data_IF_019744805092
#
_entry.id   IF_019744805092
#
_cell.length_a   1.000
_cell.length_b   1.000
_cell.length_c   1.000
_cell.angle_alpha   90.00
_cell.angle_beta   90.00
_cell.angle_gamma   90.00
#
_symmetry.space_group_name_H-M   'P 1'
#
loop_
_entity.id
_entity.type
_entity.pdbx_description
1 polymer ?
#
# COMPACT_ATOMS: atom_id res chain seq x y z
N UNK A 1 -13.65 -2.44 5.81
CA UNK A 1 -12.68 -2.02 4.40
C UNK A 1 -11.10 -1.95 4.28
N UNK A 2 -10.43 -1.81 2.74
CA UNK A 2 -8.99 -2.32 3.03
C UNK A 2 -8.29 -1.18 2.39
N UNK A 3 -7.43 0.01 2.18
CA UNK A 3 -6.95 0.53 1.65
C UNK A 3 -5.94 0.27 1.65
N UNK A 4 -4.61 0.58 0.16
CA UNK A 4 -3.32 0.61 0.11
C UNK A 4 -2.42 1.82 0.38
N UNK A 5 -2.01 1.45 1.30
CA UNK A 5 -0.35 2.44 1.61
C UNK A 5 0.57 2.12 0.22
N UNK A 6 1.24 2.88 -0.38
CA UNK A 6 2.26 2.88 -1.08
C UNK A 6 3.02 3.96 -1.75
N UNK A 7 4.56 4.18 -1.60
CA UNK A 7 5.17 4.69 -1.74
C UNK A 7 6.13 5.07 -2.50
N UNK A 8 7.07 6.01 -3.13
CA UNK A 8 8.13 6.03 -3.71
C UNK A 8 9.06 6.37 -1.95
N UNK A 9 10.06 5.17 -1.55
CA UNK A 9 11.45 5.67 -0.65
C UNK A 9 11.94 7.16 -0.97
N UNK A 10 10.94 8.34 -0.36
CA UNK A 10 11.06 9.90 -0.73
C UNK A 10 11.44 10.13 1.15
N UNK A 11 12.38 11.35 1.24
CA UNK A 11 12.47 11.90 2.64
C UNK A 11 11.52 12.79 2.68
N UNK A 12 10.17 12.71 3.63
CA UNK A 12 9.22 13.32 3.52
C UNK A 12 9.62 14.45 4.91
N UNK A 13 9.35 15.45 4.68
CA UNK A 13 9.11 16.77 5.83
C UNK A 13 8.36 16.60 6.65
N UNK A 14 8.66 17.23 8.01
CA UNK A 14 7.88 17.51 8.98
C UNK A 14 6.67 17.11 8.77
N UNK A 15 5.62 17.88 8.13
CA UNK A 15 4.43 18.56 7.86
C UNK A 15 4.00 17.24 6.94
N UNK A 16 4.93 16.53 6.05
CA UNK A 16 4.47 15.73 5.02
C UNK A 16 3.75 14.27 5.56
N UNK A 17 4.64 14.02 7.01
CA UNK A 17 5.03 13.00 7.84
C UNK A 17 3.62 13.04 8.55
N UNK A 18 3.27 14.12 9.31
CA UNK A 18 2.04 14.39 10.16
C UNK A 18 0.81 14.18 9.50
N UNK A 19 1.02 14.61 8.35
CA UNK A 19 -0.46 14.72 7.18
C UNK A 19 -0.67 13.33 6.63
N UNK A 20 0.39 12.38 6.65
CA UNK A 20 0.00 11.07 6.09
C UNK A 20 -0.28 10.59 7.49
N UNK A 21 0.49 10.51 8.79
CA UNK A 21 0.23 10.02 10.31
C UNK A 21 -1.42 10.02 10.40
N UNK A 22 -1.75 11.58 10.36
CA UNK A 22 -3.47 11.95 10.78
C UNK A 22 -4.47 11.03 9.87
N UNK A 23 -3.92 11.23 8.41
CA UNK A 23 -4.99 10.13 8.04
C UNK A 23 -4.99 8.98 7.92
N UNK A 24 -3.82 8.18 7.86
CA UNK A 24 -3.63 6.56 8.90
C UNK A 24 -4.41 6.88 9.68
N UNK A 25 -4.48 7.71 10.75
CA UNK A 25 -5.39 7.40 12.17
C UNK A 25 -6.46 7.86 11.76
N UNK A 26 -7.17 8.84 11.27
CA UNK A 26 -8.62 8.89 10.46
C UNK A 26 -9.47 7.97 9.97
N UNK A 27 -8.78 7.15 9.00
CA UNK A 27 -9.27 5.98 8.38
C UNK A 27 -9.12 4.87 9.00
N UNK A 28 -8.25 4.20 9.88
CA UNK A 28 -8.62 3.51 10.74
C UNK A 28 -10.14 3.92 12.06
N UNK A 29 -10.09 5.15 12.71
CA UNK A 29 -11.06 5.73 13.21
C UNK A 29 -12.49 5.01 12.70
N UNK A 30 -12.21 5.25 10.77
CA UNK A 30 -13.66 5.23 10.42
C UNK A 30 -13.76 4.22 9.85
N UNK A 31 -13.27 3.13 10.50
CA UNK A 31 -13.08 1.67 10.41
C UNK A 31 -12.44 1.13 9.10
N UNK A 32 -11.81 1.34 8.24
CA UNK A 32 -10.63 1.29 7.21
C UNK A 32 -9.36 0.60 7.69
N UNK A 33 -8.90 -0.40 7.51
CA UNK A 33 -7.96 -1.17 7.42
C UNK A 33 -6.92 -0.88 6.22
N UNK A 34 -5.40 -0.52 6.98
CA UNK A 34 -4.34 -0.31 6.26
C UNK A 34 -3.72 -1.86 5.69
N UNK A 35 -3.23 -1.65 4.57
CA UNK A 35 -2.09 -2.55 3.86
C UNK A 35 -1.21 -2.08 3.23
N UNK A 36 -0.51 -2.65 3.45
CA UNK A 36 1.06 -1.65 2.79
C UNK A 36 2.57 -2.67 2.82
N UNK A 37 3.69 -2.79 1.97
CA UNK A 37 4.81 -2.96 1.81
C UNK A 37 5.97 -3.11 2.67
N UNK A 38 5.72 -1.84 3.64
CA UNK A 38 6.42 -1.89 4.56
C UNK A 38 7.86 -1.00 3.50
N UNK A 39 7.81 -0.51 2.73
CA UNK A 39 8.75 -0.34 1.61
C UNK A 39 9.93 1.11 1.89
N UNK A 40 8.45 2.21 2.43
CA UNK A 40 9.12 3.96 2.16
C UNK A 40 8.57 4.45 3.60
N UNK A 41 9.12 5.51 3.36
CA UNK A 41 8.39 6.20 4.54
C UNK A 41 7.44 6.87 4.77
N UNK A 42 6.77 6.71 3.85
CA UNK A 42 5.33 7.47 2.75
C UNK A 42 4.46 6.01 3.99
N UNK A 43 5.22 5.05 3.49
CA UNK A 43 4.06 3.44 4.13
C UNK A 43 4.11 3.49 5.38
N UNK A 44 5.34 3.69 6.18
CA UNK A 44 6.09 3.50 7.55
C UNK A 44 4.51 4.79 8.48
N UNK A 45 4.50 5.95 7.39
CA UNK A 45 3.66 7.12 8.50
C UNK A 45 2.09 6.96 8.46
N UNK A 46 1.82 6.25 7.21
CA UNK A 46 0.01 5.74 7.30
C UNK A 46 -0.03 4.66 8.38
N UNK A 47 1.20 3.95 8.47
CA UNK A 47 1.11 2.55 9.34
C UNK A 47 1.41 2.81 10.92
N UNK A 48 1.91 4.01 11.00
CA UNK A 48 2.12 4.75 12.52
C UNK A 48 1.02 5.21 13.24
N UNK A 49 0.27 5.97 11.95
CA UNK A 49 -1.12 6.56 12.05
C UNK A 49 -1.98 5.95 12.65
N UNK A 50 -2.22 4.68 11.53
CA UNK A 50 -3.36 3.06 11.61
C UNK A 50 -3.34 2.84 12.88
N UNK A 51 -2.15 2.58 13.33
CA UNK A 51 -1.43 1.52 14.43
C UNK A 51 -1.49 2.09 15.68
N UNK A 52 -1.89 3.14 15.97
CA UNK A 52 -2.54 4.10 16.95
C UNK A 52 -3.52 4.05 17.61
N UNK A 53 -4.62 3.84 16.59
CA UNK A 53 -5.98 3.12 16.91
C UNK A 53 -6.35 1.65 17.59
N UNK A 54 -5.98 1.22 16.01
CA UNK A 54 -5.85 -0.14 16.06
C UNK A 54 -4.91 -1.34 15.50
N UNK A 55 -3.88 -2.00 15.64
CA UNK A 55 -2.84 -2.53 15.24
C UNK A 55 -3.64 -3.77 14.81
N UNK A 56 -4.77 -4.28 15.33
CA UNK A 56 -5.03 -4.98 14.21
C UNK A 56 -6.05 -4.95 12.63
N UNK A 57 -6.10 -3.52 12.79
CA UNK A 57 -6.70 -2.96 11.22
C UNK A 57 -5.14 -2.55 10.51
N UNK A 58 -4.26 -3.15 10.99
CA UNK A 58 -2.85 -3.11 9.69
C UNK A 58 -2.37 -4.55 9.30
N UNK A 59 -2.18 -4.59 8.03
CA UNK A 59 -1.39 -5.71 7.40
C UNK A 59 -0.19 -5.39 6.53
N UNK A 60 0.85 -5.62 6.95
CA UNK A 60 2.21 -5.41 6.14
C UNK A 60 2.35 -6.51 5.43
N UNK A 61 2.58 -6.57 4.28
CA UNK A 61 2.76 -7.21 2.95
C UNK A 61 4.30 -7.32 2.32
N UNK A 62 5.73 -8.21 3.34
CA UNK A 62 6.57 -7.97 2.86
C UNK A 62 7.30 -9.03 1.75
N UNK A 63 8.12 -8.38 0.97
CA UNK A 63 9.31 -9.35 0.50
C UNK A 63 9.59 -10.79 1.05
N UNK A 64 10.35 -10.85 2.12
CA UNK A 64 11.14 -11.37 2.89
C UNK A 64 10.78 -11.73 4.07
N UNK A 65 11.27 -12.16 5.32
CA UNK A 65 10.86 -12.62 6.68
C UNK A 65 11.56 -11.03 7.73
N UNK A 66 12.51 -10.99 7.04
CA UNK A 66 13.41 -9.79 7.60
C UNK A 66 13.57 -8.75 6.39
N UNK A 67 12.68 -7.59 6.37
CA UNK A 67 12.40 -6.77 5.61
C UNK A 67 12.33 -5.15 6.27
N UNK A 68 13.19 -4.49 5.95
CA UNK A 68 13.85 -3.08 6.80
C UNK A 68 13.34 -3.13 7.95
N UNK A 69 12.70 -2.57 9.01
CA UNK A 69 12.71 -3.03 10.40
C UNK A 69 11.69 -3.61 10.79
N UNK A 70 10.70 -4.27 9.50
CA UNK A 70 10.35 -5.48 10.01
C UNK A 70 10.42 -6.71 9.97
N UNK A 71 9.66 -7.47 11.19
CA UNK A 71 10.04 -8.67 11.57
C UNK A 71 9.22 -9.91 11.43
N UNK A 72 9.18 -10.79 11.28
CA UNK A 72 7.46 -12.24 11.23
C UNK A 72 7.09 -12.25 12.91
N UNK A 73 7.50 -11.61 13.71
CA UNK A 73 7.41 -11.62 14.78
C UNK A 73 6.60 -10.65 15.49
N UNK A 74 6.39 -9.43 14.55
CA UNK A 74 5.45 -8.17 14.96
C UNK A 74 4.24 -8.42 14.24
N UNK A 75 3.18 -8.66 15.17
CA UNK A 75 1.64 -8.99 14.42
C UNK A 75 1.40 -7.82 13.29
N UNK A 76 0.82 -8.65 12.50
CA UNK A 76 0.13 -8.24 10.98
C UNK A 76 1.39 -8.14 9.99
N UNK A 77 2.27 -8.55 10.25
CA UNK A 77 3.46 -8.73 9.27
C UNK A 77 3.35 -10.26 8.36
N UNK A 78 3.28 -10.34 7.32
CA UNK A 78 2.64 -11.17 6.20
C UNK A 78 4.08 -11.55 4.91
N UNK A 79 5.12 -12.03 5.63
CA UNK A 79 6.00 -12.51 4.39
C UNK A 79 5.87 -13.02 3.42
N UNK A 80 5.88 -12.39 2.07
CA UNK A 80 5.51 -13.33 0.88
C UNK A 80 6.19 -14.48 0.45
N UNK A 81 7.11 -14.76 0.90
CA UNK A 81 7.97 -15.83 0.98
C UNK A 81 7.29 -17.01 1.88
N UNK A 82 6.91 -16.58 2.83
CA UNK A 82 6.07 -17.75 3.78
C UNK A 82 4.75 -18.31 3.26
N UNK A 83 4.13 -17.14 1.76
CA UNK A 83 2.62 -17.57 1.33
C UNK A 83 2.63 -19.00 0.65
N UNK A 84 1.89 -19.78 0.58
CA UNK A 84 1.90 -20.58 -0.13
C UNK A 84 2.11 -20.49 -1.60
N UNK A 85 3.44 -21.51 -2.86
CA UNK A 85 3.88 -20.90 -3.81
C UNK A 85 2.33 -20.90 -4.67
N UNK A 86 1.32 -21.69 -4.39
CA UNK A 86 0.34 -21.45 -5.96
C UNK A 86 -0.45 -19.64 -5.20
N UNK A 87 -0.42 -19.11 -4.12
CA UNK A 87 -0.91 -18.65 -3.40
C UNK A 87 -0.12 -17.07 -4.71
N UNK A 88 1.31 -17.34 -4.35
CA UNK A 88 2.49 -16.56 -4.59
C UNK A 88 2.58 -16.01 -6.23
N UNK A 89 2.08 -17.40 -6.70
CA UNK A 89 2.08 -18.12 -8.17
C UNK A 89 0.92 -16.88 -9.19
N UNK A 90 -0.51 -17.35 -8.17
CA UNK A 90 -1.58 -16.65 -8.60
C UNK A 90 -1.72 -15.12 -8.56
N UNK A 91 -0.75 -14.20 -7.29
CA UNK A 91 -0.78 -12.98 -7.36
C UNK A 91 -0.35 -12.64 -7.97
N UNK A 92 0.82 -13.28 -8.94
CA UNK A 92 1.86 -13.08 -9.78
C UNK A 92 0.54 -12.71 -11.38
N UNK A 93 0.13 -13.38 -11.34
CA UNK A 93 -1.03 -14.05 -12.58
C UNK A 93 -2.08 -12.94 -12.91
N UNK A 94 -2.33 -11.76 -11.44
CA UNK A 94 -3.06 -10.80 -11.30
C UNK A 94 -2.76 -9.60 -11.64
N UNK A 95 -1.61 -9.24 -11.69
CA UNK A 95 -0.83 -8.41 -12.02
C UNK A 95 -1.17 -7.68 -14.08
N UNK A 96 -1.40 -5.96 -14.31
CA UNK A 96 -1.23 -5.90 -15.21
C UNK A 96 0.21 -5.54 -15.84
N UNK A 97 0.36 -6.18 -16.96
CA UNK A 97 1.98 -6.34 -17.78
C UNK A 97 2.58 -7.49 -16.64
N UNK A 98 3.27 -8.61 -16.74
CA UNK A 98 3.37 -9.03 -18.72
C UNK A 98 2.98 -10.31 -19.69
N UNK A 99 2.42 -10.47 -19.82
CA UNK A 99 2.06 -11.82 -21.03
C UNK A 99 3.27 -12.68 -21.62
N UNK A 100 4.45 -11.15 -22.05
CA UNK A 100 5.15 -11.27 -23.46
C UNK A 100 6.58 -11.37 -22.88
N UNK A 101 7.00 -11.00 -21.77
CA UNK A 101 7.71 -10.28 -21.12
C UNK A 101 8.57 -11.49 -19.59
N UNK A 102 7.17 -12.13 -19.18
CA UNK A 102 8.07 -12.88 -17.56
C UNK A 102 8.80 -13.88 -17.86
N UNK A 103 10.08 -13.41 -18.38
CA UNK A 103 11.19 -14.15 -18.27
C UNK A 103 11.48 -13.52 -16.97
N UNK A 104 11.53 -13.83 -15.80
CA UNK A 104 11.88 -13.20 -14.47
C UNK A 104 13.40 -13.90 -14.50
N UNK A 105 13.86 -12.10 -14.61
CA UNK A 105 15.20 -12.25 -14.44
C UNK A 105 15.92 -12.90 -13.29
N UNK A 106 15.24 -12.71 -12.22
CA UNK A 106 15.63 -13.48 -10.88
C UNK A 106 14.62 -13.90 -10.28
N UNK A 107 14.77 -14.75 -9.11
CA UNK A 107 14.00 -15.15 -8.11
C UNK A 107 13.34 -14.21 -7.21
N UNK A 108 14.62 -13.22 -6.82
CA UNK A 108 13.87 -12.08 -6.15
C UNK A 108 12.82 -11.09 -7.19
N UNK A 109 13.09 -11.24 -8.53
CA UNK A 109 12.08 -10.21 -9.50
C UNK A 109 10.58 -11.03 -9.16
N UNK A 110 10.91 -12.04 -9.16
CA UNK A 110 9.54 -13.13 -8.82
C UNK A 110 8.80 -12.62 -7.54
N UNK A 111 9.51 -12.88 -6.15
CA UNK A 111 9.25 -11.94 -4.66
C UNK A 111 8.37 -10.94 -4.93
N UNK A 112 9.29 -9.75 -5.48
CA UNK A 112 8.79 -9.08 -5.29
C UNK A 112 7.32 -8.46 -6.45
N UNK A 113 7.26 -9.25 -7.70
CA UNK A 113 5.86 -8.87 -7.98
C UNK A 113 5.15 -9.60 -7.71
N UNK A 114 5.02 -10.81 -6.66
CA UNK A 114 4.84 -11.90 -6.01
C UNK A 114 3.83 -11.10 -4.91
N UNK A 115 4.86 -9.54 -4.35
CA UNK A 115 4.29 -8.98 -3.03
C UNK A 115 3.58 -8.21 -3.70
N UNK A 116 3.65 -6.98 -4.94
CA UNK A 116 2.73 -6.29 -5.34
C UNK A 116 1.43 -7.03 -5.98
N UNK A 117 0.99 -8.12 -6.15
CA UNK A 117 -0.53 -9.07 -6.39
C UNK A 117 -0.97 -8.98 -4.83
N UNK A 118 -0.08 -9.66 -3.80
CA UNK A 118 -0.64 -9.67 -2.78
C UNK A 118 -1.00 -8.41 -2.35
N UNK A 119 -0.48 -7.12 -1.98
CA UNK A 119 -0.60 -5.76 -2.10
C UNK A 119 -2.14 -5.47 -2.60
N UNK A 120 -2.20 -5.99 -3.68
CA UNK A 120 -3.53 -5.39 -4.17
C UNK A 120 -4.40 -6.41 -3.60
N UNK A 121 -4.27 -7.22 -3.48
CA UNK A 121 -5.37 -8.77 -3.62
C UNK A 121 -5.74 -9.02 -2.20
N UNK A 122 -4.25 -8.73 -1.35
CA UNK A 122 -4.45 -9.64 0.10
C UNK A 122 -3.91 -11.14 0.09
N UNK A 123 -3.19 -10.71 1.20
CA UNK A 123 -2.23 -12.47 1.20
C UNK A 123 -3.01 -13.63 1.01
N UNK A 124 -4.57 -13.39 0.94
CA UNK A 124 -5.38 -14.61 0.69
C UNK A 124 -5.88 -14.52 -1.36
N UNK A 125 -5.45 -13.13 -1.46
CA UNK A 125 -6.12 -12.72 -3.07
C UNK A 125 -7.77 -12.44 -3.22
N UNK A 126 -8.03 -12.41 -2.00
CA UNK A 126 -10.25 -12.11 -2.37
C UNK A 126 -10.55 -11.14 -1.29
N UNK A 127 -9.33 -9.92 -1.22
CA UNK A 127 -9.60 -9.12 0.03
C UNK A 127 -8.74 -7.18 -0.76
N UNK A 128 -9.72 -7.19 -2.11
CA UNK A 128 -9.36 -6.08 -2.52
C UNK A 128 -8.96 -4.73 -2.43
N UNK A 129 -7.95 -4.18 -2.18
CA UNK A 129 -8.32 -2.77 -2.06
C UNK A 129 -8.97 -2.00 -2.38
N UNK A 130 -9.89 -0.89 -1.70
CA UNK A 130 -11.02 0.06 -2.34
C UNK A 130 -9.86 1.33 -3.33
N UNK A 131 -9.30 1.84 -2.36
CA UNK A 131 -8.03 2.42 -3.38
C UNK A 131 -6.51 2.59 -2.79
N UNK A 132 -5.34 3.37 -2.90
CA UNK A 132 -4.55 3.44 -2.71
C UNK A 132 -4.20 4.96 -1.74
N UNK A 133 -3.67 5.21 -1.52
CA UNK A 133 -2.97 6.62 -1.00
C UNK A 133 -0.97 6.77 -1.00
N UNK A 134 -0.96 7.48 -2.18
CA UNK A 134 0.83 7.60 -1.81
C UNK A 134 1.07 9.01 -1.61
N UNK A 135 2.56 9.62 -1.93
CA UNK A 135 2.78 10.36 -2.14
C UNK A 135 4.32 10.62 -3.12
N UNK A 136 3.77 11.64 -3.92
CA UNK A 136 5.05 11.49 -5.06
C UNK A 136 4.70 13.14 -5.31
N UNK A 137 5.67 13.93 -5.32
CA UNK A 137 6.19 14.71 -5.90
C UNK A 137 6.30 15.63 -7.26
N UNK A 138 5.78 16.08 -7.85
CA UNK A 138 5.82 16.77 -9.28
C UNK A 138 7.14 16.27 -9.56
N UNK A 139 7.94 17.23 -9.17
CA UNK A 139 9.64 16.86 -9.50
C UNK A 139 10.06 15.06 -9.38
N UNK A 140 9.61 14.78 -8.50
CA UNK A 140 10.02 13.29 -8.44
C UNK A 140 9.07 12.13 -9.47
N UNK A 141 7.70 12.77 -9.91
CA UNK A 141 7.09 11.75 -10.72
C UNK A 141 7.52 11.12 -11.93
N UNK A 142 8.84 11.82 -12.69
CA UNK A 142 9.71 11.56 -13.97
C UNK A 142 10.48 10.48 -13.64
N UNK A 143 11.51 10.35 -12.26
CA UNK A 143 12.06 9.67 -11.79
C UNK A 143 11.50 8.44 -10.90
N UNK A 144 10.42 8.09 -10.10
CA UNK A 144 10.08 7.44 -9.32
C UNK A 144 9.05 6.62 -9.22
N UNK A 145 8.70 6.03 -10.66
CA UNK A 145 8.16 5.38 -11.15
C UNK A 145 8.87 4.40 -11.37
N UNK A 146 9.89 3.86 -10.88
CA UNK A 146 11.48 2.89 -10.86
C UNK A 146 10.52 1.62 -11.21
N UNK A 147 10.91 0.54 -11.95
CA UNK A 147 10.54 -0.46 -12.54
C UNK A 147 9.53 -1.50 -11.16
N UNK A 148 9.82 -1.25 -9.75
CA UNK A 148 9.02 -2.21 -9.14
C UNK A 148 8.01 -2.31 -8.64
N UNK A 149 7.48 -0.78 -8.39
CA UNK A 149 6.14 -0.13 -8.28
C UNK A 149 5.03 -0.31 -9.22
N UNK A 150 5.39 0.16 -10.63
CA UNK A 150 4.90 0.47 -11.87
C UNK A 150 3.86 -0.81 -12.51
N UNK A 151 4.16 -2.68 -11.71
CA UNK A 151 3.19 -3.64 -11.77
C UNK A 151 2.49 -2.72 -10.50
N UNK A 152 2.53 -2.51 -9.59
CA UNK A 152 0.85 -2.19 -8.82
C UNK A 152 -0.07 -1.22 -9.26
N UNK A 153 0.95 0.23 -10.06
CA UNK A 153 0.42 1.44 -10.43
C UNK A 153 -0.29 0.73 -11.69
N UNK A 154 0.08 0.30 -12.60
CA UNK A 154 -0.50 -0.23 -13.87
C UNK A 154 -1.85 -0.96 -13.48
N UNK A 155 -1.54 -2.00 -12.57
CA UNK A 155 -2.93 -2.93 -11.94
C UNK A 155 -3.76 -2.43 -11.39
N UNK A 156 -3.48 -1.07 -10.36
CA UNK A 156 -4.30 -0.61 -10.08
C UNK A 156 -5.59 0.82 -11.03
N UNK A 157 -4.84 1.10 -11.91
CA UNK A 157 -5.26 1.61 -13.13
C UNK A 157 -6.10 0.50 -13.87
N UNK A 158 -5.56 -0.27 -14.49
CA UNK A 158 -6.71 -1.12 -14.70
C UNK A 158 -7.53 -1.64 -14.39
N UNK A 159 -7.62 -1.68 -13.20
CA UNK A 159 -8.69 -2.12 -12.21
C UNK A 159 -9.33 -0.88 -11.85
N UNK A 160 -9.44 -0.06 -12.34
CA UNK A 160 -10.26 1.33 -12.14
C UNK A 160 -9.96 1.58 -10.43
N UNK A 161 -9.42 0.61 -9.86
CA UNK A 161 -9.26 1.54 -8.22
C UNK A 161 -8.50 2.93 -8.15
N UNK A 162 -8.76 3.82 -7.61
CA UNK A 162 -8.28 5.17 -7.60
C UNK A 162 -7.63 5.34 -6.64
N UNK A 163 -6.05 5.82 -6.95
CA UNK A 163 -4.78 6.45 -6.39
C UNK A 163 -5.04 7.75 -6.27
N UNK A 164 -4.93 8.71 -4.76
CA UNK A 164 -4.73 9.37 -4.33
C UNK A 164 -3.23 9.48 -4.12
N UNK A 165 -2.63 10.51 -4.38
CA UNK A 165 -1.24 11.29 -4.73
C UNK A 165 -1.56 12.58 -3.66
N UNK A 166 -1.14 12.42 -2.51
CA UNK A 166 -1.13 13.85 -1.75
C UNK A 166 -0.20 14.38 -1.99
N UNK A 167 0.62 14.34 -2.56
CA UNK A 167 1.85 14.96 -2.98
C UNK A 167 0.74 16.34 -3.97
N UNK A 168 -0.40 15.95 -4.32
CA UNK A 168 -0.73 17.02 -5.36
C UNK A 168 -2.71 17.55 -4.26
N UNK A 169 -2.25 18.89 -4.51
CA UNK A 169 -3.60 19.66 -3.80
C UNK A 169 -5.01 19.16 -4.36
N UNK A 170 -5.42 18.64 -4.96
CA UNK A 170 -6.31 18.25 -5.55
C UNK A 170 -6.99 16.74 -4.90
N UNK A 171 -5.89 16.01 -4.86
CA UNK A 171 -6.36 14.96 -3.85
C UNK A 171 -6.32 14.68 -2.74
N UNK A 172 -5.31 15.67 -1.84
CA UNK A 172 -5.32 16.40 -1.05
C UNK A 172 -6.74 16.57 -0.40
N UNK A 173 -7.28 17.82 -0.91
CA UNK A 173 -8.84 17.99 -0.50
C UNK A 173 -9.90 16.96 -0.86
N UNK A 174 -9.85 15.84 -2.26
CA UNK A 174 -10.80 14.47 -1.95
C UNK A 174 -10.50 13.81 -0.85
N UNK A 175 -9.18 13.44 -0.34
CA UNK A 175 -9.22 12.71 0.52
C UNK A 175 -9.35 13.52 1.74
N UNK A 176 -9.62 14.37 2.12
CA UNK A 176 -9.58 15.18 3.63
C UNK A 176 -11.34 15.11 3.69
N UNK A 177 -11.50 15.62 2.52
CA UNK A 177 -13.46 15.44 1.93
C UNK A 177 -14.03 14.34 2.52
N UNK A 178 -13.50 13.07 2.14
CA UNK A 178 -13.75 11.69 2.36
C UNK A 178 -13.62 11.62 3.98
N UNK A 179 -12.21 11.65 4.51
CA UNK A 179 -12.40 11.42 5.20
C UNK A 179 -13.01 12.09 6.67
N UNK A 180 -13.74 13.33 6.33
CA UNK A 180 -14.71 13.92 6.98
C UNK A 180 -16.34 13.44 7.10
N UNK A 181 -16.25 13.10 5.61
CA UNK A 181 -17.61 12.58 5.64
C UNK A 181 -17.45 11.09 6.21
N UNK A 182 -16.92 9.87 6.93
CA UNK A 182 -16.86 8.89 7.04
C UNK A 182 -16.50 8.97 8.90
N UNK A 183 -15.89 10.11 8.75
CA UNK A 183 -15.66 10.61 10.57
C UNK A 183 -17.52 11.09 10.83
N UNK A 184 -18.36 11.65 10.01
CA UNK A 184 -19.41 11.68 10.36
C UNK A 184 -20.33 10.94 10.66
N UNK A 185 -20.47 9.73 9.57
CA UNK A 185 -21.08 8.70 9.62
C UNK A 185 -20.78 8.00 10.82
N UNK A 186 -19.56 7.90 11.32
CA UNK A 186 -18.98 6.90 12.23
C UNK A 186 -19.68 7.51 13.54
N UNK A 187 -19.57 9.27 13.94
CA UNK A 187 -20.57 9.48 15.11
C UNK A 187 -21.77 9.48 15.50
N UNK A 188 -22.41 9.17 14.16
CA UNK A 188 -24.04 9.36 13.91
C UNK A 188 -24.79 7.77 14.20
N UNK A 189 -23.73 7.05 14.89
CA UNK A 189 -24.10 5.66 15.64
C UNK A 189 -23.40 5.60 17.21
#
# INVERSE_FOLDING_TARGET
MVYLGIGADIGLSSSEADVLKDIGECLALAGWALRTGGRSDVEDKLLDGASLVDRTKTEVITPTPYYRHYTPLTTGVNPVTQLDEKIQSKALSMLVASPDKLSYKSIQQRIMLSTAGALIFGPKLNTPVRFAITWIRNEDSQNRLKSLDSPIYSTLADREIPIFNLGKQEHMTRIESFVKAQMKRVASF
#
